data_IF_987379662792
#
_entry.id   IF_987379662792
#
_cell.length_a   1.000
_cell.length_b   1.000
_cell.length_c   1.000
_cell.angle_alpha   90.00
_cell.angle_beta   90.00
_cell.angle_gamma   90.00
#
_symmetry.space_group_name_H-M   'P 1'
#
loop_
_entity.id
_entity.type
_entity.pdbx_description
1 polymer ?
#
# COMPACT_ATOMS: atom_id res chain seq x y z
N UNK A 1 -11.86 10.27 4.91
CA UNK A 1 -10.29 10.01 5.60
C UNK A 1 -9.19 8.98 4.87
N UNK A 2 -8.44 8.56 4.89
CA UNK A 2 -7.80 7.60 4.68
C UNK A 2 -8.32 6.39 5.41
N UNK A 3 -8.15 6.79 6.80
CA UNK A 3 -8.74 5.96 8.24
C UNK A 3 -9.92 5.30 7.45
N UNK A 4 -10.72 5.91 6.45
CA UNK A 4 -12.25 5.49 6.64
C UNK A 4 -11.93 4.14 5.29
N UNK A 5 -11.19 4.37 4.10
CA UNK A 5 -10.32 3.87 3.17
C UNK A 5 -9.98 2.44 3.55
N UNK A 6 -8.98 2.80 4.69
CA UNK A 6 -8.86 1.72 5.08
C UNK A 6 -9.70 0.78 5.89
N UNK A 7 -10.44 1.04 6.50
CA UNK A 7 -11.25 0.24 7.10
C UNK A 7 -12.55 -0.12 6.17
N UNK A 8 -12.51 0.26 5.24
CA UNK A 8 -13.48 0.09 4.08
C UNK A 8 -12.64 -1.53 3.14
N UNK A 9 -11.30 -1.16 2.95
CA UNK A 9 -10.32 -2.40 2.54
C UNK A 9 -10.76 -3.28 3.08
N UNK A 10 -10.54 -3.31 4.42
CA UNK A 10 -10.28 -4.56 5.47
C UNK A 10 -11.70 -5.18 5.72
N UNK A 11 -13.01 -4.55 5.57
CA UNK A 11 -13.84 -5.14 5.19
C UNK A 11 -14.20 -5.47 4.20
N UNK A 12 -13.71 -5.49 2.93
CA UNK A 12 -14.04 -5.92 1.47
C UNK A 12 -13.31 -6.92 1.41
N UNK A 13 -12.41 -7.29 2.31
CA UNK A 13 -10.91 -7.99 2.36
C UNK A 13 -11.47 -9.46 3.02
N UNK A 14 -12.21 -9.04 4.20
CA UNK A 14 -12.54 -9.81 5.39
C UNK A 14 -11.43 -10.16 6.10
N UNK A 15 -10.51 -9.03 6.27
CA UNK A 15 -9.80 -8.86 7.33
C UNK A 15 -10.23 -8.35 8.63
N UNK A 16 -9.68 -9.69 10.01
CA UNK A 16 -10.21 -8.73 11.06
C UNK A 16 -9.47 -7.75 11.32
N UNK A 17 -10.60 -6.43 11.97
CA UNK A 17 -10.76 -5.20 12.17
C UNK A 17 -9.70 -5.05 13.70
N UNK A 18 -9.84 -6.25 14.52
CA UNK A 18 -9.44 -6.45 15.52
C UNK A 18 -7.36 -6.24 15.50
N UNK A 19 -6.74 -6.68 14.30
CA UNK A 19 -5.44 -6.42 14.14
C UNK A 19 -4.80 -5.75 14.50
N UNK A 20 -3.70 -5.11 15.00
CA UNK A 20 -3.26 -4.01 14.90
C UNK A 20 -2.84 -3.40 13.66
N UNK A 21 -2.85 -2.34 14.14
CA UNK A 21 -2.86 -1.03 12.94
C UNK A 21 -1.90 -0.04 13.14
N UNK A 22 -0.15 0.13 12.38
CA UNK A 22 0.40 1.12 12.90
C UNK A 22 0.38 2.12 11.71
N UNK A 23 0.66 3.24 11.92
CA UNK A 23 0.71 4.68 10.59
C UNK A 23 2.19 5.15 11.06
N UNK A 24 2.91 5.42 9.90
CA UNK A 24 3.91 5.95 9.38
C UNK A 24 4.36 6.86 8.47
N UNK A 25 4.75 7.85 8.67
CA UNK A 25 5.25 8.61 7.34
C UNK A 25 6.55 8.11 6.96
N UNK A 26 6.58 7.61 5.29
CA UNK A 26 7.48 7.13 4.75
C UNK A 26 7.79 8.03 3.40
N UNK A 27 8.88 9.30 3.19
CA UNK A 27 9.49 9.97 2.12
C UNK A 27 7.96 11.00 2.26
N UNK A 28 7.53 11.15 3.37
CA UNK A 28 6.41 12.18 3.12
C UNK A 28 5.29 12.27 2.95
N UNK A 29 4.90 10.58 2.71
CA UNK A 29 3.33 10.37 2.80
C UNK A 29 2.71 9.16 3.56
N UNK A 30 1.97 9.50 3.83
CA UNK A 30 1.19 8.50 5.35
C UNK A 30 1.33 6.43 4.62
N UNK A 31 1.40 5.81 5.80
CA UNK A 31 1.79 4.78 5.25
C UNK A 31 0.69 4.23 6.21
N UNK A 32 0.13 2.78 6.24
CA UNK A 32 -0.32 2.00 7.20
C UNK A 32 0.24 0.42 6.96
N UNK A 33 0.31 0.39 8.15
CA UNK A 33 0.43 -0.98 8.43
C UNK A 33 -0.57 -1.92 9.21
N UNK A 34 -0.94 -3.06 8.50
CA UNK A 34 -2.19 -3.89 9.15
C UNK A 34 -1.33 -5.54 9.79
N UNK A 35 -1.29 -5.55 10.88
CA UNK A 35 -0.70 -7.17 11.42
C UNK A 35 0.36 -7.13 11.06
N UNK A 36 1.64 -5.84 11.55
CA UNK A 36 3.01 -5.87 11.35
C UNK A 36 3.09 -5.76 9.60
N UNK A 37 3.21 -6.90 8.22
CA UNK A 37 3.40 -6.42 6.91
C UNK A 37 3.07 -7.34 6.56
N UNK A 38 1.46 -7.91 7.03
CA UNK A 38 0.30 -8.28 6.57
C UNK A 38 -0.28 -7.55 5.24
N UNK A 39 -0.34 -6.83 5.73
CA UNK A 39 -1.17 -5.07 4.91
C UNK A 39 -0.31 -3.69 4.88
N UNK A 40 0.22 -3.66 3.65
CA UNK A 40 0.40 -1.88 3.31
C UNK A 40 -0.39 -1.32 2.73
N UNK A 41 -1.23 -0.27 3.25
CA UNK A 41 -1.75 0.36 2.67
C UNK A 41 -1.30 2.10 2.42
N UNK A 42 -1.74 2.69 1.58
CA UNK A 42 -0.97 4.16 1.16
C UNK A 42 -2.22 4.97 0.50
N UNK A 43 -3.08 6.09 1.09
CA UNK A 43 -3.82 6.51 0.37
C UNK A 43 -4.08 7.93 -0.03
N UNK A 44 -2.62 8.52 -0.06
CA UNK A 44 -1.90 9.66 -0.04
C UNK A 44 -1.82 9.57 -1.78
N UNK A 45 -1.76 10.85 -2.28
CA UNK A 45 -1.28 11.52 -3.80
C UNK A 45 -0.03 11.35 -4.11
N UNK A 46 0.17 11.86 -5.43
CA UNK A 46 1.67 12.40 -5.64
C UNK A 46 2.77 10.97 -5.88
N UNK A 47 1.97 9.85 -5.37
CA UNK A 47 3.17 8.58 -5.22
C UNK A 47 4.28 8.70 -6.04
N UNK A 48 5.47 8.77 -5.77
CA UNK A 48 6.99 8.16 -6.48
C UNK A 48 7.54 6.58 -6.52
N UNK A 49 8.32 6.59 -7.16
CA UNK A 49 8.62 4.64 -7.75
C UNK A 49 9.66 4.84 -6.62
N UNK A 50 10.27 5.82 -5.44
CA UNK A 50 10.93 5.40 -4.49
C UNK A 50 10.30 5.29 -3.17
N UNK A 51 9.00 5.46 -2.95
CA UNK A 51 7.95 4.83 -2.10
C UNK A 51 7.53 3.69 -1.92
N UNK A 52 7.16 3.26 -3.42
CA UNK A 52 6.79 1.67 -3.67
C UNK A 52 7.92 0.90 -3.52
N UNK A 53 9.15 1.28 -3.90
CA UNK A 53 10.55 0.17 -3.44
C UNK A 53 10.68 0.49 -1.90
N UNK A 54 10.68 1.51 -1.16
CA UNK A 54 10.92 1.34 0.28
C UNK A 54 9.49 0.27 0.74
N UNK A 55 8.40 0.41 0.25
CA UNK A 55 7.25 -0.54 0.81
C UNK A 55 7.71 -2.40 0.30
N UNK A 56 8.31 -2.22 -1.25
CA UNK A 56 8.42 -3.82 -1.03
C UNK A 56 9.70 -4.43 -0.24
N UNK A 57 10.43 -2.96 0.77
CA UNK A 57 11.43 -3.89 1.58
C UNK A 57 10.72 -4.67 2.79
N UNK A 58 9.34 -4.20 3.25
CA UNK A 58 8.53 -4.79 3.99
C UNK A 58 8.09 -6.27 3.61
N UNK A 59 8.41 -6.64 2.25
CA UNK A 59 7.68 -7.58 1.97
C UNK A 59 6.10 -8.05 2.15
N UNK A 60 4.92 -7.15 1.84
CA UNK A 60 3.84 -7.42 2.43
C UNK A 60 3.24 -8.26 1.81
N UNK A 61 2.24 -9.00 2.19
CA UNK A 61 1.16 -10.18 1.94
C UNK A 61 0.46 -9.55 0.72
N UNK A 62 0.01 -8.19 0.84
CA UNK A 62 -0.89 -7.60 0.21
C UNK A 62 -0.24 -6.03 0.81
N UNK A 63 -0.48 -5.34 -0.26
CA UNK A 63 -0.10 -3.58 -0.73
C UNK A 63 -1.86 -3.23 -1.76
N UNK A 64 -2.18 -1.92 -1.08
CA UNK A 64 -3.08 -0.97 -1.53
C UNK A 64 -2.98 0.18 -1.61
N UNK A 65 -3.40 0.77 -2.54
CA UNK A 65 -3.20 2.10 -3.38
C UNK A 65 -4.16 2.75 -3.96
N UNK A 66 -4.19 4.05 -3.84
CA UNK A 66 -5.86 4.32 -4.46
C UNK A 66 -5.53 4.51 -6.47
N UNK A 67 -6.21 4.17 -6.59
CA UNK A 67 -6.30 4.22 -8.63
C UNK A 67 -5.61 5.34 -9.00
N UNK A 68 -6.07 6.36 -8.36
CA UNK A 68 -5.46 8.08 -9.01
C UNK A 68 -4.09 8.34 -8.26
N UNK A 69 -3.64 7.21 -7.30
CA UNK A 69 -2.47 8.13 -6.35
C UNK A 69 -1.39 8.39 -6.85
N UNK A 70 -0.68 7.43 -8.11
CA UNK A 70 0.38 7.49 -8.41
C UNK A 70 0.55 9.11 -8.99
N UNK A 71 1.54 9.51 -9.32
CA UNK A 71 2.69 11.03 -9.80
C UNK A 71 2.29 11.03 -10.79
N UNK A 72 2.03 9.66 -11.96
CA UNK A 72 1.90 9.44 -13.37
C UNK A 72 1.08 8.30 -13.58
N UNK A 73 0.65 7.62 -15.09
CA UNK A 73 -0.08 6.51 -15.25
C UNK A 73 1.57 5.43 -15.45
N UNK A 74 2.83 6.42 -15.79
CA UNK A 74 4.12 5.38 -16.05
C UNK A 74 4.52 5.20 -14.53
N UNK A 75 4.44 5.63 -13.35
CA UNK A 75 4.67 5.00 -11.74
C UNK A 75 3.58 4.42 -11.66
N UNK A 76 2.41 4.36 -11.82
CA UNK A 76 1.49 3.32 -11.63
C UNK A 76 1.87 1.67 -12.61
N UNK A 77 2.35 1.96 -13.69
CA UNK A 77 2.78 0.60 -14.28
C UNK A 77 3.86 0.06 -13.33
N UNK A 78 4.77 1.05 -13.41
CA UNK A 78 6.05 0.77 -12.92
C UNK A 78 5.57 -0.24 -11.68
N UNK A 79 4.70 0.55 -10.48
CA UNK A 79 4.82 -0.15 -9.30
C UNK A 79 4.63 -1.79 -9.23
N UNK A 80 3.46 -1.94 -9.85
CA UNK A 80 3.64 -3.26 -10.35
C UNK A 80 4.40 -4.12 -10.51
N UNK A 81 5.58 -4.05 -11.42
CA UNK A 81 6.51 -4.34 -12.11
C UNK A 81 7.30 -4.19 -10.93
N UNK A 82 7.90 -3.21 -10.15
CA UNK A 82 8.65 -2.84 -8.73
C UNK A 82 8.21 -3.90 -7.73
N UNK A 83 6.93 -4.57 -7.57
CA UNK A 83 6.69 -5.43 -6.48
C UNK A 83 6.99 -6.84 -7.43
N UNK A 84 6.79 -7.05 -8.19
CA UNK A 84 6.64 -8.24 -8.93
C UNK A 84 8.63 -8.84 -9.22
N UNK A 85 9.19 -7.78 -9.04
CA UNK A 85 10.70 -7.75 -8.76
C UNK A 85 11.40 -8.02 -7.33
N UNK A 86 10.86 -7.47 -6.51
CA UNK A 86 11.52 -6.86 -5.20
C UNK A 86 10.34 -7.42 -4.40
N UNK A 87 9.28 -7.96 -4.66
CA UNK A 87 8.62 -8.95 -3.64
C UNK A 87 7.26 -9.53 -4.39
N UNK A 88 8.17 -10.97 -5.10
CA UNK A 88 6.65 -11.52 -5.45
C UNK A 88 5.35 -11.61 -5.34
N UNK A 89 5.63 -12.34 -3.91
CA UNK A 89 4.65 -12.59 -3.37
C UNK A 89 3.57 -11.25 -3.09
N UNK A 90 3.77 -10.21 -3.01
CA UNK A 90 2.84 -8.86 -2.62
C UNK A 90 1.68 -9.11 -3.69
N UNK A 91 0.39 -9.64 -3.62
CA UNK A 91 -0.69 -8.74 -3.69
C UNK A 91 -1.04 -7.35 -4.21
N UNK A 92 -0.86 -6.90 -5.16
CA UNK A 92 -1.32 -5.29 -5.35
C UNK A 92 -2.17 -4.77 -5.73
N UNK A 93 -2.93 -4.05 -5.19
CA UNK A 93 -4.29 -3.87 -5.56
C UNK A 93 -4.45 -1.56 -5.44
N UNK A 94 -5.44 -1.53 -6.76
CA UNK A 94 -5.81 -0.10 -6.39
C UNK A 94 -6.92 -0.13 -6.68
N UNK A 95 -7.53 1.04 -5.73
CA UNK A 95 -9.28 1.17 -5.18
C UNK A 95 -9.19 2.55 -5.91
#
# INVERSE_FOLDING_TARGET
TPEDLLFQVLLDWGVDLTLPIHKEIILGKTVFFVDETALVACFDTGLAEELVKELTRAKPLRAVFRDNGFSSDAVKINATQIFRQMSPGTEVKAI
#
